data_IF_427180207110
#
_entry.id   IF_427180207110
#
_cell.length_a   1.000
_cell.length_b   1.000
_cell.length_c   1.000
_cell.angle_alpha   90.00
_cell.angle_beta   90.00
_cell.angle_gamma   90.00
#
_symmetry.space_group_name_H-M   'P 1'
#
loop_
_entity.id
_entity.type
_entity.pdbx_description
1 polymer ?
#
# COMPACT_ATOMS: atom_id res chain seq x y z
N UNK A 1 -13.16 6.86 -47.51
CA UNK A 1 -13.20 7.40 -46.42
C UNK A 1 -13.55 7.35 -45.30
N UNK A 2 -14.82 5.99 -45.22
CA UNK A 2 -14.96 5.41 -44.17
C UNK A 2 -14.50 4.35 -43.05
N UNK A 3 -13.51 3.99 -43.87
CA UNK A 3 -12.96 2.88 -42.70
C UNK A 3 -11.82 3.13 -42.11
N UNK A 4 -11.37 4.49 -41.99
CA UNK A 4 -10.36 5.37 -40.73
C UNK A 4 -10.94 5.72 -39.64
N UNK A 5 -12.63 6.20 -39.73
CA UNK A 5 -13.14 6.45 -38.67
C UNK A 5 -13.36 5.04 -37.98
N UNK A 6 -13.45 4.38 -38.43
CA UNK A 6 -14.38 2.61 -37.52
C UNK A 6 -12.92 2.44 -37.16
N UNK A 7 -11.52 2.53 -37.67
CA UNK A 7 -9.99 2.22 -36.66
C UNK A 7 -10.10 2.99 -35.37
N UNK A 8 -10.47 4.45 -35.86
CA UNK A 8 -9.89 5.45 -34.86
C UNK A 8 -11.54 5.27 -33.92
N UNK A 9 -12.60 4.54 -33.99
CA UNK A 9 -13.44 4.42 -32.68
C UNK A 9 -12.95 3.36 -32.35
N UNK A 10 -12.50 2.30 -32.42
CA UNK A 10 -11.96 1.16 -32.02
C UNK A 10 -10.80 1.57 -31.64
N UNK A 11 -9.66 2.80 -31.46
CA UNK A 11 -8.43 3.46 -30.57
C UNK A 11 -9.51 4.06 -29.68
N UNK A 12 -10.29 4.90 -29.76
CA UNK A 12 -11.12 5.38 -28.69
C UNK A 12 -11.93 4.68 -27.93
N UNK A 13 -12.21 3.50 -27.86
CA UNK A 13 -13.12 2.00 -27.53
C UNK A 13 -11.70 1.52 -26.05
N UNK A 14 -10.72 1.16 -26.34
CA UNK A 14 -9.70 1.17 -25.88
C UNK A 14 -9.28 2.22 -24.54
N UNK A 15 -9.45 3.35 -25.33
CA UNK A 15 -8.69 4.52 -24.14
C UNK A 15 -9.78 4.59 -23.06
N UNK A 16 -10.99 4.06 -23.22
CA UNK A 16 -12.15 4.31 -22.28
C UNK A 16 -12.43 2.75 -21.19
N UNK A 17 -11.67 1.85 -21.31
CA UNK A 17 -11.72 1.05 -20.78
C UNK A 17 -11.89 1.28 -19.11
N UNK A 18 -12.82 1.63 -18.19
CA UNK A 18 -12.79 2.32 -16.79
C UNK A 18 -11.19 0.74 -16.49
N UNK A 19 -10.24 1.17 -15.80
CA UNK A 19 -9.57 -0.11 -15.15
C UNK A 19 -10.42 -0.91 -14.21
N UNK A 20 -11.20 -1.94 -14.26
CA UNK A 20 -11.85 -3.22 -13.98
C UNK A 20 -10.54 -3.63 -12.96
N UNK A 21 -10.29 -3.30 -11.76
CA UNK A 21 -9.70 -4.64 -11.23
C UNK A 21 -10.07 -5.51 -11.41
N UNK A 22 -8.91 -6.95 -12.05
CA UNK A 22 -9.40 -8.04 -12.18
C UNK A 22 -10.05 -8.89 -10.68
N UNK A 23 -11.08 -9.27 -11.53
CA UNK A 23 -12.17 -10.09 -10.70
C UNK A 23 -10.88 -11.17 -9.76
N UNK A 24 -11.47 -11.01 -8.26
CA UNK A 24 -10.40 -11.91 -7.19
C UNK A 24 -11.23 -12.21 -6.66
N UNK A 25 -11.42 -13.65 -6.60
CA UNK A 25 -12.38 -14.20 -5.66
C UNK A 25 -11.21 -14.73 -4.08
N UNK A 26 -11.87 -15.15 -3.54
CA UNK A 26 -11.48 -15.92 -2.13
C UNK A 26 -10.42 -17.23 -2.33
N UNK A 27 -10.73 -17.70 -2.86
CA UNK A 27 -9.65 -18.87 -3.22
C UNK A 27 -8.36 -18.61 -3.84
N UNK A 28 -8.44 -17.37 -4.87
CA UNK A 28 -7.26 -16.87 -5.30
C UNK A 28 -6.53 -15.80 -4.33
N UNK A 29 -6.77 -15.61 -3.27
CA UNK A 29 -6.33 -14.53 -2.10
C UNK A 29 -5.37 -15.69 -1.84
N UNK A 30 -5.98 -17.11 -1.40
CA UNK A 30 -5.54 -17.90 -0.15
C UNK A 30 -4.10 -18.78 -1.27
N UNK A 31 -3.68 -18.00 -2.43
CA UNK A 31 -2.52 -18.28 -3.49
C UNK A 31 -1.13 -17.68 -2.93
N UNK A 32 -0.30 -18.30 -1.50
CA UNK A 32 0.27 -17.47 -1.42
C UNK A 32 1.67 -17.23 -2.39
N UNK A 33 1.49 -17.55 -3.50
CA UNK A 33 2.74 -17.34 -4.75
C UNK A 33 2.14 -16.04 -5.36
N UNK A 34 0.53 -15.53 -5.27
CA UNK A 34 0.46 -14.38 -6.24
C UNK A 34 0.14 -13.04 -4.89
N UNK A 35 -0.45 -13.86 -3.61
CA UNK A 35 -1.01 -13.00 -2.59
C UNK A 35 -0.36 -13.17 -1.63
N UNK A 36 0.67 -12.33 -0.53
CA UNK A 36 1.07 -12.06 0.81
C UNK A 36 0.21 -11.88 1.59
N UNK A 37 -0.37 -12.74 2.56
CA UNK A 37 -1.06 -12.47 3.83
C UNK A 37 0.00 -11.72 4.84
N UNK A 38 -1.26 -10.64 5.30
CA UNK A 38 -0.48 -9.53 5.99
C UNK A 38 -1.16 -9.88 7.27
N UNK A 39 -0.86 -10.64 8.42
CA UNK A 39 -0.67 -10.60 9.55
C UNK A 39 -1.53 -9.79 10.16
N UNK A 40 -2.82 -9.39 10.65
CA UNK A 40 -3.23 -8.76 11.39
C UNK A 40 -3.82 -8.92 13.14
N UNK A 41 -3.53 -8.21 13.70
CA UNK A 41 -3.89 -8.96 15.33
C UNK A 41 -5.13 -9.06 15.64
N UNK A 42 -6.12 -8.55 14.09
CA UNK A 42 -7.87 -8.94 13.97
C UNK A 42 -8.31 -10.20 13.26
N UNK A 43 -7.07 -10.80 13.18
CA UNK A 43 -7.66 -12.16 12.05
C UNK A 43 -8.10 -13.27 12.79
N UNK A 44 -9.14 -13.28 12.31
CA UNK A 44 -9.90 -14.74 13.26
C UNK A 44 -9.59 -16.22 12.61
N UNK A 45 -8.68 -16.60 12.12
CA UNK A 45 -8.42 -17.52 11.78
C UNK A 45 -9.14 -18.55 10.60
N UNK A 46 -10.20 -17.86 9.85
CA UNK A 46 -10.85 -17.95 9.02
C UNK A 46 -11.05 -17.34 7.89
N UNK A 47 -9.62 -17.26 7.11
CA UNK A 47 -9.72 -16.90 6.31
C UNK A 47 -9.61 -14.87 5.95
N UNK A 48 -10.60 -14.36 7.09
CA UNK A 48 -10.46 -12.86 6.75
C UNK A 48 -8.73 -12.30 7.17
N UNK A 49 -8.73 -11.22 6.14
CA UNK A 49 -7.72 -10.64 6.17
C UNK A 49 -6.92 -9.70 5.18
N UNK A 50 -6.05 -9.11 5.19
CA UNK A 50 -5.36 -8.22 4.16
C UNK A 50 -4.55 -9.27 3.44
N UNK A 51 -4.73 -8.97 2.09
CA UNK A 51 -3.68 -9.67 1.06
C UNK A 51 -3.25 -8.85 0.30
N UNK A 52 -1.77 -8.84 0.17
CA UNK A 52 -0.87 -8.16 -0.51
C UNK A 52 -0.85 -8.50 -2.17
N UNK A 53 -1.69 -7.90 -3.16
CA UNK A 53 -0.99 -8.66 -4.33
C UNK A 53 0.39 -8.21 -4.97
N UNK A 54 1.37 -9.14 -4.79
CA UNK A 54 2.76 -9.09 -5.03
C UNK A 54 2.76 -8.33 -6.41
N UNK A 55 2.05 -9.34 -7.72
CA UNK A 55 2.24 -8.30 -8.86
C UNK A 55 2.27 -6.84 -9.19
N UNK A 56 1.24 -6.64 -8.15
CA UNK A 56 0.55 -4.79 -8.28
C UNK A 56 1.80 -4.13 -7.79
N UNK A 57 2.33 -4.51 -7.26
CA UNK A 57 3.73 -3.71 -6.42
C UNK A 57 4.71 -2.89 -7.46
N UNK A 58 4.82 -1.82 -7.72
CA UNK A 58 5.16 -0.98 -8.84
C UNK A 58 5.78 0.35 -8.31
N UNK A 59 7.24 0.19 -7.97
CA UNK A 59 8.00 1.48 -7.90
C UNK A 59 7.70 2.57 -9.09
N UNK A 60 7.11 3.98 -8.74
CA UNK A 60 6.89 4.56 -9.61
C UNK A 60 7.79 6.23 -9.25
N UNK A 61 8.09 6.88 -10.18
CA UNK A 61 8.49 8.09 -10.11
C UNK A 61 8.51 8.94 -8.78
N UNK A 62 9.35 9.52 -8.12
CA UNK A 62 9.21 10.97 -7.23
C UNK A 62 10.34 11.33 -6.91
N UNK A 63 10.56 12.79 -6.54
CA UNK A 63 12.13 13.27 -6.22
C UNK A 63 12.90 12.55 -5.50
N UNK A 64 13.83 13.09 -5.40
CA UNK A 64 15.00 12.40 -5.01
C UNK A 64 15.43 11.91 -3.95
N UNK A 65 14.87 12.75 -2.97
CA UNK A 65 14.44 12.68 -1.76
C UNK A 65 13.48 11.70 -0.86
N UNK A 66 12.88 11.62 -1.92
CA UNK A 66 11.73 10.33 -1.54
C UNK A 66 11.79 9.14 -2.47
N UNK A 67 10.70 8.11 -1.98
CA UNK A 67 10.61 7.44 -3.25
C UNK A 67 9.20 6.85 -3.05
N UNK A 68 8.41 6.13 -4.29
CA UNK A 68 7.10 6.49 -4.71
C UNK A 68 6.74 4.77 -4.59
N UNK A 69 5.53 4.04 -4.30
CA UNK A 69 4.97 2.74 -4.85
C UNK A 69 3.73 3.08 -4.50
N UNK A 70 2.83 2.03 -5.97
CA UNK A 70 1.86 1.99 -5.96
C UNK A 70 1.92 0.53 -6.03
N UNK A 71 0.59 0.22 -5.38
CA UNK A 71 0.85 -1.72 -4.62
C UNK A 71 -1.58 -1.74 -4.45
N UNK A 72 -1.89 -2.93 -4.89
CA UNK A 72 -3.14 -3.36 -4.64
C UNK A 72 -3.20 -4.33 -3.20
N UNK A 73 -4.04 -3.53 -2.26
CA UNK A 73 -4.60 -4.72 -0.89
C UNK A 73 -5.74 -5.14 -1.17
N UNK A 74 -6.18 -6.69 -0.85
CA UNK A 74 -7.77 -6.99 -1.10
C UNK A 74 -7.55 -6.86 0.79
N UNK A 75 -9.00 -6.41 1.43
CA UNK A 75 -9.25 -7.27 2.40
C UNK A 75 -10.48 -7.68 2.29
N UNK A 76 -10.05 -9.13 2.93
CA UNK A 76 -11.20 -10.07 2.96
C UNK A 76 -11.74 -10.26 3.59
N UNK A 77 -13.22 -10.51 3.80
CA UNK A 77 -14.37 -10.42 4.70
C UNK A 77 -15.19 -11.57 4.53
N UNK A 78 -14.81 -12.82 4.35
CA UNK A 78 -15.72 -14.22 4.20
C UNK A 78 -17.27 -13.69 4.74
N UNK A 79 -17.46 -13.97 5.62
CA UNK A 79 -18.61 -13.85 6.31
C UNK A 79 -19.66 -12.81 6.18
N UNK A 80 -19.37 -11.78 5.05
CA UNK A 80 -20.03 -10.65 4.94
C UNK A 80 -19.96 -11.02 3.03
N UNK A 81 -19.38 -11.92 2.84
CA UNK A 81 -19.28 -12.18 1.42
C UNK A 81 -19.01 -11.04 0.78
N UNK A 82 -17.57 -10.48 0.89
CA UNK A 82 -17.21 -9.34 0.73
C UNK A 82 -15.60 -9.35 0.61
N UNK A 83 -14.90 -8.86 -0.44
CA UNK A 83 -13.33 -8.28 -0.57
C UNK A 83 -13.51 -7.40 -1.35
N UNK A 84 -12.61 -6.31 -0.67
CA UNK A 84 -12.53 -5.19 -1.09
C UNK A 84 -10.99 -5.19 -1.36
N UNK A 85 -10.96 -4.58 -2.76
CA UNK A 85 -9.25 -4.46 -3.20
C UNK A 85 -9.20 -2.89 -3.35
N UNK A 86 -8.63 -2.22 -3.16
CA UNK A 86 -7.74 -1.39 -2.61
C UNK A 86 -6.74 -0.72 -3.43
N UNK A 87 -6.35 0.31 -4.04
CA UNK A 87 -5.60 0.97 -5.01
C UNK A 87 -4.51 1.38 -3.76
N UNK A 88 -3.60 1.46 -3.73
CA UNK A 88 -3.01 2.48 -2.82
C UNK A 88 -1.23 2.83 -3.60
N UNK A 89 -1.38 4.12 -3.37
CA UNK A 89 0.26 4.96 -3.23
C UNK A 89 0.75 5.38 -1.95
N UNK A 90 1.56 5.14 -1.12
CA UNK A 90 3.04 5.23 -0.66
C UNK A 90 3.94 6.30 -0.99
N UNK A 91 4.04 6.79 -0.18
CA UNK A 91 4.71 8.72 -0.27
C UNK A 91 6.00 8.15 0.87
N UNK A 92 7.64 8.06 0.61
CA UNK A 92 8.00 8.07 1.68
C UNK A 92 9.24 8.70 1.33
N UNK A 93 9.21 9.63 2.81
CA UNK A 93 10.49 10.62 2.87
C UNK A 93 11.94 9.85 3.05
N UNK A 94 13.10 9.91 2.75
CA UNK A 94 14.13 8.97 3.11
C UNK A 94 15.07 9.77 4.37
N UNK A 95 14.53 11.25 4.54
CA UNK A 95 14.87 11.91 5.73
C UNK A 95 14.36 10.73 6.87
N UNK A 96 13.62 10.51 6.75
CA UNK A 96 12.46 9.87 7.84
C UNK A 96 12.98 8.58 8.10
N UNK A 97 14.01 7.86 7.35
CA UNK A 97 14.07 6.78 7.79
C UNK A 97 14.47 6.22 9.21
N UNK A 98 14.47 5.57 9.92
CA UNK A 98 14.95 4.90 10.63
C UNK A 98 16.52 5.24 11.09
N UNK A 99 17.17 4.80 10.10
CA UNK A 99 19.06 4.74 9.91
C UNK A 99 19.60 5.94 9.54
N UNK A 100 18.82 6.94 8.64
CA UNK A 100 19.08 8.24 8.47
C UNK A 100 18.27 9.04 9.41
N UNK A 101 17.42 9.04 10.48
CA UNK A 101 17.19 9.71 11.47
C UNK A 101 18.25 9.08 12.47
N UNK A 102 19.10 7.85 12.93
CA UNK A 102 20.26 7.73 14.22
C UNK A 102 21.35 8.33 13.57
N UNK A 103 21.40 8.49 12.06
CA UNK A 103 22.96 9.14 11.55
C UNK A 103 22.73 10.08 12.26
N UNK A 104 22.03 10.83 12.12
CA UNK A 104 21.87 12.48 12.26
C UNK A 104 22.21 12.50 13.77
N UNK A 105 21.08 11.39 14.73
CA UNK A 105 21.19 11.45 16.16
C UNK A 105 22.87 11.72 17.00
N UNK A 106 23.54 10.42 15.89
CA UNK A 106 24.76 10.14 16.59
C UNK A 106 25.87 11.28 15.85
N UNK A 107 25.49 11.93 15.00
CA UNK A 107 26.36 12.62 14.43
C UNK A 107 26.10 14.29 15.40
N UNK A 108 25.51 14.53 15.92
CA UNK A 108 24.66 15.55 16.92
C UNK A 108 25.47 15.42 17.89
N UNK A 109 25.15 13.76 18.61
CA UNK A 109 26.44 13.40 19.65
C UNK A 109 27.97 13.44 19.50
N UNK A 110 28.45 13.28 18.72
CA UNK A 110 29.67 13.89 18.16
C UNK A 110 30.42 15.32 18.31
N UNK A 111 28.65 16.10 17.89
CA UNK A 111 29.38 17.30 18.55
C UNK A 111 29.22 17.98 19.69
N UNK A 112 28.90 16.96 20.23
CA UNK A 112 28.31 17.29 21.92
C UNK A 112 26.82 17.88 22.33
N UNK A 113 25.99 17.46 21.17
CA UNK A 113 24.79 17.45 22.05
C UNK A 113 24.22 16.30 22.82
N UNK A 114 23.21 16.45 23.94
CA UNK A 114 22.72 15.65 24.91
C UNK A 114 21.24 15.36 24.65
N UNK A 115 21.09 15.07 23.70
CA UNK A 115 19.90 15.02 23.49
C UNK A 115 19.68 13.17 23.31
N UNK A 116 18.77 12.52 24.02
CA UNK A 116 18.44 11.00 24.18
C UNK A 116 17.87 10.04 23.57
N UNK A 117 18.02 8.94 23.04
CA UNK A 117 18.52 7.94 21.89
C UNK A 117 16.54 8.24 21.55
N UNK A 118 15.89 8.06 22.75
CA UNK A 118 14.34 8.19 22.64
C UNK A 118 13.75 9.59 21.99
N UNK A 119 14.45 10.10 21.63
CA UNK A 119 13.91 11.32 20.74
C UNK A 119 13.82 10.90 19.10
N UNK A 120 14.80 10.01 18.67
CA UNK A 120 14.43 9.31 17.45
C UNK A 120 13.23 8.28 17.73
N UNK A 121 12.59 7.96 18.44
CA UNK A 121 11.28 7.07 18.05
C UNK A 121 10.22 8.04 18.49
N UNK A 122 10.68 9.54 19.32
CA UNK A 122 9.34 10.60 19.59
C UNK A 122 9.41 10.96 17.48
N UNK A 123 10.42 11.35 17.23
CA UNK A 123 10.28 11.69 15.86
C UNK A 123 9.97 10.73 14.58
N UNK A 124 9.71 9.66 14.67
CA UNK A 124 9.25 8.41 13.89
C UNK A 124 7.59 8.10 14.76
N UNK A 125 7.09 8.66 16.00
CA UNK A 125 5.82 8.40 16.09
C UNK A 125 5.22 9.77 15.77
N UNK A 126 5.40 11.09 15.35
CA UNK A 126 5.17 12.46 15.39
C UNK A 126 4.84 12.32 13.45
N UNK A 127 6.31 11.55 12.99
CA UNK A 127 5.95 11.65 11.43
C UNK A 127 6.77 10.53 11.17
N UNK A 128 5.92 9.55 10.42
CA UNK A 128 6.29 8.02 10.42
C UNK A 128 7.40 7.94 8.99
N UNK A 129 7.46 9.44 8.22
CA UNK A 129 8.13 9.50 6.98
C UNK A 129 6.86 8.97 5.75
N UNK A 130 5.62 8.66 6.06
CA UNK A 130 5.08 7.63 5.31
C UNK A 130 3.73 8.37 5.27
N UNK A 131 3.47 8.62 3.68
CA UNK A 131 2.30 9.47 3.78
C UNK A 131 1.21 8.13 2.71
N UNK A 132 0.46 7.98 2.87
CA UNK A 132 -0.16 7.03 1.81
C UNK A 132 -1.44 7.75 1.49
N UNK A 133 -1.91 7.05 0.33
CA UNK A 133 -3.15 8.01 -0.68
C UNK A 133 -3.90 6.79 -0.99
N UNK A 134 -5.16 6.44 -1.15
CA UNK A 134 -6.15 5.68 -1.79
C UNK A 134 -6.44 6.21 -2.86
N UNK A 135 -6.39 5.89 -4.13
CA UNK A 135 -6.19 6.19 -5.37
C UNK A 135 -7.73 5.36 -6.32
N UNK A 136 -8.36 4.53 -5.87
CA UNK A 136 -9.24 3.52 -5.95
C UNK A 136 -10.01 2.83 -5.36
N UNK A 137 -10.73 1.52 -5.09
CA UNK A 137 -11.38 0.71 -5.06
C UNK A 137 -12.62 0.02 -5.50
N UNK A 138 -12.54 -1.21 -5.42
CA UNK A 138 -13.64 -1.97 -5.88
C UNK A 138 -14.04 -3.45 -5.20
N UNK A 139 -15.33 -3.30 -4.98
CA UNK A 139 -15.83 -4.47 -4.50
C UNK A 139 -16.02 -6.33 -5.09
N UNK A 140 -15.85 -7.03 -4.81
CA UNK A 140 -16.25 -8.13 -5.33
C UNK A 140 -17.05 -8.86 -3.97
N UNK A 141 -17.63 -10.37 -4.44
CA UNK A 141 -18.12 -11.27 -3.55
C UNK A 141 -17.00 -12.22 -3.57
N UNK A 142 -16.83 -13.29 -2.19
CA UNK A 142 -16.29 -14.42 -2.17
C UNK A 142 -15.94 -15.38 -3.63
N UNK A 143 -16.73 -14.82 -4.65
CA UNK A 143 -16.08 -16.11 -5.87
C UNK A 143 -15.75 -15.51 -6.67
N UNK A 144 -15.80 -14.29 -7.00
CA UNK A 144 -15.04 -12.72 -7.76
C UNK A 144 -15.51 -11.86 -7.92
N UNK A 145 -16.90 -11.93 -8.29
CA UNK A 145 -17.90 -11.47 -8.82
C UNK A 145 -18.19 -10.16 -8.36
N UNK A 146 -18.05 -9.19 -9.08
CA UNK A 146 -17.79 -7.56 -8.94
C UNK A 146 -19.09 -6.83 -8.48
N UNK A 147 -19.22 -6.64 -7.23
CA UNK A 147 -20.22 -5.75 -6.34
C UNK A 147 -20.46 -4.61 -6.79
N UNK A 148 -21.37 -4.19 -6.79
CA UNK A 148 -21.84 -2.53 -7.38
C UNK A 148 -22.14 -1.87 -5.88
N UNK A 149 -20.79 -2.04 -4.72
CA UNK A 149 -21.30 -1.22 -3.64
C UNK A 149 -20.23 -0.06 -3.91
N UNK A 150 -20.81 1.15 -3.65
CA UNK A 150 -19.96 2.06 -3.48
C UNK A 150 -18.88 2.13 -2.06
N UNK A 151 -17.96 1.73 -2.49
CA UNK A 151 -16.73 2.23 -1.07
C UNK A 151 -16.80 3.24 -0.82
N UNK A 152 -16.77 3.33 0.77
CA UNK A 152 -16.97 5.13 0.71
C UNK A 152 -15.34 5.10 1.42
N UNK A 153 -14.77 5.97 0.75
CA UNK A 153 -13.44 6.96 1.08
C UNK A 153 -12.77 6.66 2.55
N UNK A 154 -13.44 7.16 2.93
CA UNK A 154 -12.79 7.03 4.21
C UNK A 154 -13.05 5.85 5.33
N UNK A 155 -13.66 5.20 4.89
CA UNK A 155 -14.07 3.71 4.98
C UNK A 155 -12.62 2.62 4.85
N UNK A 156 -12.42 3.07 3.73
CA UNK A 156 -10.71 2.46 3.09
C UNK A 156 -9.92 3.07 3.89
N UNK A 157 -9.96 4.10 3.77
CA UNK A 157 -8.70 5.15 4.37
C UNK A 157 -8.57 4.47 6.17
N UNK A 158 -9.70 4.42 6.67
CA UNK A 158 -9.59 4.35 7.92
C UNK A 158 -8.87 3.06 8.37
N UNK A 159 -8.90 1.81 7.33
CA UNK A 159 -8.15 0.14 7.30
C UNK A 159 -6.82 0.69 7.18
N UNK A 160 -6.33 1.28 6.64
CA UNK A 160 -5.12 1.00 5.82
C UNK A 160 -3.95 2.39 5.92
N UNK A 161 -4.93 3.29 6.55
CA UNK A 161 -4.38 4.69 6.62
C UNK A 161 -4.58 5.33 7.77
N UNK A 162 -3.99 6.55 8.44
CA UNK A 162 -2.39 6.53 7.86
C UNK A 162 -1.70 5.32 8.76
N UNK A 163 -0.15 5.33 7.86
CA UNK A 163 0.77 4.47 8.54
C UNK A 163 1.55 4.90 10.02
N UNK A 164 0.97 4.94 10.74
CA UNK A 164 1.80 5.32 12.19
C UNK A 164 2.69 4.23 12.43
N UNK A 165 3.87 4.91 12.54
CA UNK A 165 4.92 4.15 13.03
C UNK A 165 4.47 3.45 14.58
N UNK A 166 4.68 1.87 14.87
CA UNK A 166 4.67 0.89 15.45
C UNK A 166 3.28 0.52 15.27
N UNK A 167 2.38 1.18 14.49
CA UNK A 167 1.42 0.34 14.18
C UNK A 167 1.25 -0.44 12.75
N UNK A 168 0.30 -1.68 13.12
CA UNK A 168 -0.51 -2.46 11.64
C UNK A 168 -0.35 -1.76 10.23
N UNK A 169 -0.59 -0.65 10.43
CA UNK A 169 -0.44 0.06 8.88
C UNK A 169 0.92 0.42 8.07
N UNK A 170 1.59 0.83 9.28
CA UNK A 170 2.78 0.85 9.02
C UNK A 170 3.56 -0.07 8.84
N UNK A 171 3.59 -1.04 9.48
CA UNK A 171 4.11 -2.77 8.91
C UNK A 171 3.60 -2.96 7.15
N UNK A 172 2.33 -2.36 6.78
CA UNK A 172 2.03 -2.88 5.72
C UNK A 172 2.57 -1.83 4.66
N UNK A 173 3.05 -0.56 4.92
CA UNK A 173 3.47 0.17 4.09
C UNK A 173 5.25 -0.05 3.79
N UNK A 174 5.49 -0.58 5.42
CA UNK A 174 7.01 -1.28 4.90
C UNK A 174 7.19 -2.65 4.25
N UNK A 175 6.25 -3.68 4.19
CA UNK A 175 6.87 -4.67 3.52
C UNK A 175 6.53 -4.15 2.19
N UNK A 176 5.43 -3.51 1.52
CA UNK A 176 5.57 -3.14 0.53
C UNK A 176 6.69 -2.42 -0.12
N UNK A 177 7.65 -1.36 0.65
CA UNK A 177 8.74 -0.65 0.58
C UNK A 177 9.53 -2.32 0.18
N UNK A 178 10.15 -3.25 1.34
CA UNK A 178 11.04 -4.24 0.90
C UNK A 178 10.44 -4.76 -0.08
N UNK A 179 9.73 -5.03 -0.39
CA UNK A 179 8.79 -5.52 -2.11
C UNK A 179 9.34 -4.81 -2.95
N UNK A 180 9.02 -3.33 -3.33
CA UNK A 180 9.71 -2.81 -4.19
C UNK A 180 11.13 -2.56 -4.03
N UNK A 181 11.89 -2.46 -3.18
CA UNK A 181 13.19 -1.78 -3.23
C UNK A 181 14.03 -3.24 -2.70
N UNK A 182 13.95 -4.24 -2.62
CA UNK A 182 14.56 -4.87 -1.61
C UNK A 182 15.34 -4.73 -0.38
N UNK A 183 15.02 -3.73 0.18
CA UNK A 183 15.47 -3.29 2.07
C UNK A 183 14.21 -2.39 2.50
N UNK A 184 14.42 -2.99 3.85
CA UNK A 184 13.25 -1.91 4.89
C UNK A 184 13.71 -0.62 4.73
N UNK A 185 12.38 0.30 4.89
CA UNK A 185 12.07 1.40 4.40
C UNK A 185 12.83 2.34 5.77
N UNK A 186 13.12 1.47 6.93
CA UNK A 186 14.04 2.04 7.88
C UNK A 186 15.43 1.75 8.01
N UNK A 187 15.77 0.59 6.70
CA UNK A 187 17.21 0.62 6.41
C UNK A 187 17.97 1.33 5.83
N UNK A 188 16.85 2.97 4.66
CA UNK A 188 17.58 3.12 4.10
C UNK A 188 18.36 4.20 4.50
N UNK A 189 19.35 4.47 4.14
CA UNK A 189 21.08 4.86 4.40
C UNK A 189 20.09 6.47 4.28
#
# INVERSE_FOLDING_TARGET
>A
MKRIYLLSLWLLACLVLPIQGQAVSQAELLNPQHYQHIDSTVDSGRGDGKYLDLSSIKAVDAPDDHRRVEATIYVLMPASNLIQGIQLQYDYDLERSLRHLITIHNRGLQQGANTPYISIWRAKQENSGVIGTVNGGIAFNNEGKTRRQRLQKEHIEAMILPPQFGMERYTIANIIYQKAYGVAYDDEP
#
